data_IF_694716980663
#
_entry.id   IF_694716980663
#
_cell.length_a   1.000
_cell.length_b   1.000
_cell.length_c   1.000
_cell.angle_alpha   90.00
_cell.angle_beta   90.00
_cell.angle_gamma   90.00
#
_symmetry.space_group_name_H-M   'P 1'
#
loop_
_entity.id
_entity.type
_entity.pdbx_description
1 polymer ?
#
# COMPACT_ATOMS: atom_id res chain seq x y z
N UNK A 1 -6.89 4.38 0.61
CA UNK A 1 -5.71 5.96 0.21
C UNK A 1 -4.62 5.20 0.37
N UNK A 2 -3.20 4.29 -0.09
CA UNK A 2 -2.81 3.81 0.61
C UNK A 2 -1.35 3.39 -1.00
N UNK A 3 -1.48 4.30 -1.91
CA UNK A 3 -1.06 4.31 -3.12
C UNK A 3 0.05 4.88 -3.28
N UNK A 4 0.66 5.39 -2.84
CA UNK A 4 1.70 6.53 -2.55
C UNK A 4 2.72 6.28 -1.73
N UNK A 5 2.89 4.91 -1.72
CA UNK A 5 4.11 4.49 -0.67
C UNK A 5 5.40 3.86 -1.83
N UNK A 6 4.67 2.77 -2.99
CA UNK A 6 5.75 2.13 -3.44
C UNK A 6 6.03 3.08 -5.54
N UNK A 7 5.68 3.94 -5.30
CA UNK A 7 6.33 4.83 -6.35
C UNK A 7 7.59 5.37 -6.45
N UNK A 8 8.64 4.78 -6.60
CA UNK A 8 10.02 5.21 -6.56
C UNK A 8 10.03 6.79 -6.83
N UNK A 9 10.61 7.65 -6.14
CA UNK A 9 10.97 9.13 -6.43
C UNK A 9 11.34 9.77 -7.90
N UNK A 10 10.37 10.40 -8.37
CA UNK A 10 10.63 10.36 -10.11
C UNK A 10 12.15 11.04 -9.91
N UNK A 11 12.94 11.53 -9.28
CA UNK A 11 14.62 12.36 -9.11
C UNK A 11 15.19 10.32 -9.42
N UNK A 12 14.67 9.92 -8.52
CA UNK A 12 15.81 8.23 -7.79
C UNK A 12 15.32 7.13 -9.53
N UNK A 13 13.87 7.32 -10.42
CA UNK A 13 13.54 7.25 -11.56
C UNK A 13 14.13 7.31 -12.75
N UNK A 14 14.70 9.03 -12.53
CA UNK A 14 15.39 9.34 -13.96
C UNK A 14 16.97 8.71 -13.27
N UNK A 15 17.15 8.61 -12.52
CA UNK A 15 19.03 8.55 -12.26
C UNK A 15 18.98 6.85 -12.60
N UNK A 16 17.92 6.06 -12.45
CA UNK A 16 18.61 5.10 -12.94
C UNK A 16 18.02 4.43 -14.47
N UNK A 17 16.83 5.03 -14.70
CA UNK A 17 16.58 5.69 -16.70
C UNK A 17 18.19 5.73 -17.24
N UNK A 18 18.69 7.38 -16.77
CA UNK A 18 20.09 7.51 -17.11
C UNK A 18 21.11 6.43 -17.31
N UNK A 19 21.50 5.72 -16.38
CA UNK A 19 22.31 4.84 -15.45
C UNK A 19 22.28 3.49 -16.93
N UNK A 20 20.81 2.87 -16.65
CA UNK A 20 20.15 2.04 -17.74
C UNK A 20 20.93 2.62 -19.34
N UNK A 21 20.52 3.90 -19.68
CA UNK A 21 21.10 4.83 -20.91
C UNK A 21 22.30 4.03 -20.89
N UNK A 22 23.27 4.57 -20.39
CA UNK A 22 24.64 4.42 -20.26
C UNK A 22 25.37 3.01 -20.28
N UNK A 23 24.41 2.43 -19.66
CA UNK A 23 24.69 0.39 -19.72
C UNK A 23 24.36 0.47 -20.88
N UNK A 24 23.65 0.45 -21.62
CA UNK A 24 23.27 0.31 -23.12
C UNK A 24 24.11 1.16 -23.98
N UNK A 25 24.38 2.57 -23.84
CA UNK A 25 25.12 2.85 -24.69
C UNK A 25 26.56 1.85 -24.90
N UNK A 26 27.20 1.70 -23.64
CA UNK A 26 28.69 1.19 -23.32
C UNK A 26 28.46 -0.40 -23.81
N UNK A 27 27.47 -1.48 -23.45
CA UNK A 27 26.78 -2.51 -24.09
C UNK A 27 27.10 -2.77 -25.39
N UNK A 28 26.59 -1.76 -26.54
CA UNK A 28 26.16 -1.22 -27.54
C UNK A 28 27.61 -0.75 -28.50
N UNK A 29 28.22 -0.73 -27.91
CA UNK A 29 30.18 -0.28 -28.68
C UNK A 29 30.50 -1.35 -28.22
N UNK A 30 30.62 -2.11 -26.92
CA UNK A 30 31.37 -3.20 -26.58
C UNK A 30 30.80 -4.44 -27.53
N UNK A 31 29.96 -4.57 -28.30
CA UNK A 31 28.82 -5.45 -28.79
C UNK A 31 29.56 -5.26 -30.21
N UNK A 32 28.71 -3.72 -30.83
CA UNK A 32 30.13 -3.58 -32.20
C UNK A 32 31.22 -4.06 -32.82
N UNK A 33 31.96 -4.06 -31.11
CA UNK A 33 33.23 -4.09 -31.57
C UNK A 33 33.81 -5.11 -31.44
N UNK A 34 33.32 -6.26 -30.59
CA UNK A 34 33.13 -7.60 -30.43
C UNK A 34 32.73 -8.10 -31.54
N UNK A 35 31.63 -8.48 -31.96
CA UNK A 35 31.03 -9.13 -33.40
C UNK A 35 31.17 -8.61 -34.96
N UNK A 36 31.91 -7.79 -34.93
CA UNK A 36 32.29 -7.20 -36.33
C UNK A 36 33.20 -7.83 -36.62
N UNK A 37 32.79 -8.13 -38.67
CA UNK A 37 34.58 -9.12 -39.08
C UNK A 37 34.67 -8.46 -39.57
N UNK A 38 36.02 -7.97 -40.42
CA UNK A 38 37.10 -7.32 -41.31
C UNK A 38 36.17 -7.24 -42.23
N UNK A 39 36.31 -6.41 -43.41
CA UNK A 39 35.57 -6.12 -44.53
C UNK A 39 37.03 -5.74 -45.97
N UNK A 40 37.07 -6.72 -46.80
CA UNK A 40 38.10 -6.10 -47.43
C UNK A 40 37.89 -4.69 -48.68
N UNK A 41 38.48 -4.06 -48.40
CA UNK A 41 38.19 -2.62 -48.89
C UNK A 41 39.08 -2.76 -50.10
N UNK A 42 40.06 -3.46 -50.66
CA UNK A 42 40.77 -3.26 -51.74
C UNK A 42 40.87 -4.76 -52.37
N UNK A 43 40.44 -5.22 -53.37
CA UNK A 43 40.68 -6.55 -53.96
C UNK A 43 42.00 -6.60 -54.39
N UNK A 44 43.01 -6.25 -54.22
CA UNK A 44 44.31 -6.86 -54.66
C UNK A 44 45.24 -7.25 -53.04
N UNK A 45 44.35 -7.01 -51.75
CA UNK A 45 44.73 -7.14 -50.85
C UNK A 45 43.91 -8.56 -49.51
N UNK A 46 44.29 -9.41 -49.86
CA UNK A 46 44.13 -10.99 -49.66
C UNK A 46 43.70 -10.34 -48.18
N UNK A 47 42.82 -10.76 -47.42
CA UNK A 47 42.37 -10.94 -45.81
C UNK A 47 43.56 -11.83 -45.04
N UNK A 48 44.47 -11.65 -44.32
CA UNK A 48 45.14 -12.16 -43.86
C UNK A 48 44.97 -12.42 -42.06
N UNK A 49 43.87 -12.01 -41.55
CA UNK A 49 43.16 -12.29 -40.30
C UNK A 49 41.61 -12.41 -40.41
N UNK A 50 41.11 -13.75 -40.57
CA UNK A 50 39.76 -13.71 -40.15
C UNK A 50 39.99 -13.87 -38.43
N UNK A 51 38.51 -13.13 -38.05
CA UNK A 51 38.13 -13.69 -36.77
C UNK A 51 37.30 -14.86 -36.42
N UNK A 52 37.47 -14.90 -35.49
CA UNK A 52 37.01 -16.77 -35.23
C UNK A 52 35.31 -16.90 -35.82
N UNK A 53 35.16 -17.80 -36.51
CA UNK A 53 33.44 -18.02 -36.90
C UNK A 53 32.41 -17.64 -35.70
N UNK A 54 32.82 -18.42 -34.72
CA UNK A 54 31.92 -17.81 -33.01
C UNK A 54 31.99 -16.91 -33.00
N UNK A 55 33.41 -15.75 -33.02
CA UNK A 55 32.66 -14.73 -32.61
C UNK A 55 32.33 -13.07 -33.18
N UNK A 56 31.92 -13.74 -34.60
CA UNK A 56 31.11 -12.62 -35.18
C UNK A 56 29.79 -12.96 -35.92
N UNK A 57 29.09 -12.06 -35.98
CA UNK A 57 28.22 -12.39 -36.64
C UNK A 57 27.53 -12.44 -37.87
N UNK A 58 26.75 -13.48 -38.67
CA UNK A 58 26.31 -13.22 -40.14
C UNK A 58 25.97 -11.89 -40.07
N UNK A 59 26.46 -11.15 -41.36
CA UNK A 59 25.89 -10.00 -41.71
C UNK A 59 24.20 -9.19 -41.89
N UNK A 60 23.72 -10.43 -42.16
CA UNK A 60 21.92 -9.91 -41.96
C UNK A 60 21.45 -10.07 -40.31
N UNK A 61 21.88 -10.41 -39.90
CA UNK A 61 22.07 -10.50 -37.89
C UNK A 61 22.75 -9.44 -37.33
N UNK A 62 23.96 -9.53 -37.89
CA UNK A 62 24.46 -7.99 -37.18
C UNK A 62 23.61 -6.43 -37.56
N UNK A 63 23.26 -6.59 -38.93
CA UNK A 63 22.38 -5.50 -39.29
C UNK A 63 20.74 -5.18 -38.34
N UNK A 64 20.33 -6.60 -38.22
CA UNK A 64 18.63 -6.52 -37.52
C UNK A 64 19.60 -5.91 -36.11
N UNK A 65 20.77 -6.54 -35.74
CA UNK A 65 20.73 -6.31 -33.85
C UNK A 65 21.20 -5.29 -34.09
N UNK A 66 22.39 -4.52 -34.66
CA UNK A 66 22.14 -2.83 -34.97
C UNK A 66 20.66 -2.25 -34.93
N UNK A 67 20.14 -2.22 -35.88
CA UNK A 67 18.61 -1.58 -35.58
C UNK A 67 17.76 -1.89 -34.16
N UNK A 68 17.64 -2.89 -33.84
CA UNK A 68 17.45 -2.64 -32.76
C UNK A 68 17.83 -2.56 -31.64
N UNK A 69 19.39 -2.13 -31.11
CA UNK A 69 20.14 -1.18 -30.76
C UNK A 69 19.51 0.03 -30.03
N UNK A 70 19.67 0.49 -32.05
CA UNK A 70 19.83 2.11 -32.18
C UNK A 70 17.89 2.22 -31.48
N UNK A 71 17.39 1.62 -31.96
CA UNK A 71 15.77 1.54 -31.38
C UNK A 71 15.73 1.77 -30.07
N UNK A 72 16.37 0.60 -29.38
CA UNK A 72 16.38 0.81 -27.89
C UNK A 72 16.82 2.26 -27.21
N UNK A 73 17.76 2.09 -27.80
CA UNK A 73 18.39 3.48 -27.58
C UNK A 73 17.76 4.84 -27.47
N UNK A 74 16.97 5.15 -28.56
CA UNK A 74 16.26 6.18 -28.92
C UNK A 74 14.65 5.52 -27.96
N UNK A 75 14.59 4.72 -27.95
CA UNK A 75 13.12 4.57 -27.17
C UNK A 75 13.70 4.96 -25.48
N UNK A 76 14.75 4.72 -25.25
CA UNK A 76 15.43 5.04 -23.42
C UNK A 76 15.72 6.62 -23.38
N UNK A 77 15.92 7.18 -24.18
CA UNK A 77 16.64 8.20 -24.73
C UNK A 77 15.00 9.54 -24.79
N UNK A 78 13.92 8.90 -24.94
CA UNK A 78 12.69 9.27 -24.96
C UNK A 78 11.85 9.54 -23.50
N UNK A 79 11.86 7.91 -22.94
CA UNK A 79 11.85 7.61 -22.24
C UNK A 79 12.69 8.96 -20.86
N UNK A 80 14.00 9.08 -20.88
CA UNK A 80 14.14 9.88 -20.10
C UNK A 80 13.71 11.45 -20.50
N UNK A 81 13.59 11.67 -21.95
CA UNK A 81 12.95 13.52 -21.99
C UNK A 81 11.91 13.81 -20.95
N UNK A 82 11.13 12.31 -21.32
CA UNK A 82 9.44 12.47 -20.85
C UNK A 82 9.59 12.70 -18.95
N UNK A 83 10.43 11.40 -18.61
CA UNK A 83 10.69 12.08 -16.93
C UNK A 83 11.41 13.27 -16.43
N UNK A 84 12.30 13.75 -17.13
CA UNK A 84 12.49 14.93 -17.29
C UNK A 84 11.43 16.38 -17.20
N UNK A 85 10.64 15.92 -18.36
CA UNK A 85 9.43 17.62 -18.10
C UNK A 85 8.16 16.65 -16.94
N UNK A 86 8.45 15.43 -16.61
CA UNK A 86 7.47 15.27 -15.67
C UNK A 86 7.83 15.13 -14.01
N UNK A 87 9.48 16.60 -13.73
CA UNK A 87 9.64 16.75 -12.73
C UNK A 87 9.05 17.85 -12.29
N UNK A 88 8.32 18.28 -11.12
CA UNK A 88 7.93 19.12 -10.79
C UNK A 88 9.21 20.35 -10.74
N UNK A 89 8.54 21.36 -10.93
CA UNK A 89 9.69 22.48 -11.04
C UNK A 89 10.23 23.22 -10.38
N UNK A 90 11.44 23.15 -9.66
CA UNK A 90 12.07 23.71 -8.31
C UNK A 90 11.44 24.94 -7.57
N UNK A 91 10.82 24.93 -6.48
CA UNK A 91 10.36 25.99 -5.99
C UNK A 91 11.16 26.52 -5.13
N UNK A 92 11.75 27.67 -5.14
CA UNK A 92 12.38 28.57 -4.12
C UNK A 92 12.46 28.12 -2.78
N UNK A 93 13.19 27.70 -2.21
CA UNK A 93 13.55 27.02 -0.88
C UNK A 93 12.62 27.83 -0.05
N UNK A 94 12.64 29.38 0.51
CA UNK A 94 11.97 30.04 1.38
C UNK A 94 10.49 29.55 0.85
N UNK A 95 9.77 29.86 -0.91
CA UNK A 95 8.78 29.82 -0.33
C UNK A 95 8.14 28.12 -0.17
N UNK A 96 8.99 27.04 -0.48
CA UNK A 96 9.06 25.76 0.21
C UNK A 96 8.43 25.88 2.04
N UNK A 97 9.73 26.14 2.28
CA UNK A 97 9.15 26.62 3.58
C UNK A 97 8.13 26.92 4.32
N UNK A 98 7.68 28.08 3.88
CA UNK A 98 6.30 28.69 3.79
C UNK A 98 5.34 27.74 3.96
N UNK A 99 5.42 27.14 2.58
CA UNK A 99 4.39 25.77 2.04
C UNK A 99 4.63 24.98 3.35
N UNK A 100 5.31 24.35 3.59
CA UNK A 100 5.69 23.25 4.46
C UNK A 100 5.06 24.13 6.04
N UNK A 101 5.68 25.05 6.40
CA UNK A 101 5.03 25.68 7.82
C UNK A 101 3.92 25.81 7.67
N UNK A 102 3.02 26.48 6.58
CA UNK A 102 1.35 26.41 6.11
C UNK A 102 0.72 24.83 6.61
N UNK A 103 1.03 24.10 5.90
CA UNK A 103 0.92 22.50 6.07
C UNK A 103 0.74 22.14 7.37
N UNK A 104 2.16 22.14 7.76
CA UNK A 104 2.00 22.21 8.95
C UNK A 104 0.48 22.64 10.42
N UNK A 105 0.81 23.76 10.06
CA UNK A 105 -0.73 24.26 10.76
C UNK A 105 -1.73 24.06 10.45
N UNK A 106 -1.92 23.73 9.14
CA UNK A 106 -3.30 23.23 8.88
C UNK A 106 -3.64 21.64 9.34
N UNK A 107 -2.64 20.68 9.35
CA UNK A 107 -1.87 19.63 10.04
C UNK A 107 -2.55 19.88 11.75
N UNK A 108 -2.04 20.57 12.17
CA UNK A 108 -2.34 20.75 13.61
C UNK A 108 -3.76 21.03 13.60
N UNK A 109 -4.27 22.14 12.97
CA UNK A 109 -6.15 22.28 13.03
C UNK A 109 -6.48 21.20 12.93
N UNK A 110 -6.59 20.14 11.54
CA UNK A 110 -7.36 18.90 11.51
C UNK A 110 -6.73 17.57 12.56
N UNK A 111 -6.08 18.14 13.14
CA UNK A 111 -5.67 16.93 13.91
C UNK A 111 -6.33 17.21 15.56
N UNK A 112 -6.55 18.33 16.29
CA UNK A 112 -7.17 18.91 16.86
C UNK A 112 -8.29 18.94 16.60
N UNK A 113 -9.65 19.00 16.06
CA UNK A 113 -10.61 18.34 15.39
C UNK A 113 -10.78 17.28 15.06
N UNK A 114 -9.74 16.30 14.85
CA UNK A 114 -10.11 14.69 14.75
C UNK A 114 -9.83 14.73 16.08
N UNK A 115 -8.82 15.15 17.88
CA UNK A 115 -9.28 14.92 18.70
C UNK A 115 -10.37 14.87 19.38
N UNK A 116 -10.91 16.10 18.97
CA UNK A 116 -12.48 16.70 19.57
C UNK A 116 -13.14 15.92 19.16
N UNK A 117 -13.28 15.36 17.58
CA UNK A 117 -14.45 14.70 17.62
C UNK A 117 -14.22 12.77 17.93
N UNK A 118 -13.21 12.37 18.23
CA UNK A 118 -13.26 11.38 19.08
C UNK A 118 -13.61 11.15 20.18
N UNK A 119 -12.80 12.13 20.88
CA UNK A 119 -13.25 12.46 22.23
C UNK A 119 -15.21 12.70 22.11
N UNK A 120 -15.95 13.07 21.84
CA UNK A 120 -17.32 13.28 21.95
C UNK A 120 -17.67 12.17 21.16
N UNK A 121 -17.37 10.85 20.70
CA UNK A 121 -17.77 9.58 20.29
C UNK A 121 -17.41 8.85 21.37
N UNK A 122 -16.11 8.62 21.65
CA UNK A 122 -16.23 8.16 23.04
C UNK A 122 -17.04 8.31 24.15
N UNK A 123 -17.54 9.75 24.78
CA UNK A 123 -18.59 10.50 25.49
C UNK A 123 -20.04 9.56 25.01
N UNK A 124 -20.91 10.17 23.87
CA UNK A 124 -21.96 9.30 23.67
C UNK A 124 -21.19 7.48 23.22
N UNK A 125 -20.34 6.88 23.00
CA UNK A 125 -20.47 5.56 23.08
C UNK A 125 -20.55 4.99 24.48
N UNK A 126 -19.87 5.82 25.64
CA UNK A 126 -20.37 5.70 26.92
C UNK A 126 -21.54 5.58 27.55
N UNK A 127 -21.99 6.75 27.23
CA UNK A 127 -23.22 7.15 27.33
C UNK A 127 -24.17 6.01 26.69
N UNK A 128 -24.32 5.85 25.33
CA UNK A 128 -24.90 4.83 25.06
C UNK A 128 -25.14 3.51 25.91
N UNK A 129 -23.47 2.87 26.02
CA UNK A 129 -23.52 1.68 26.58
C UNK A 129 -23.66 1.54 28.07
N UNK A 130 -24.01 2.86 28.74
CA UNK A 130 -24.62 2.97 30.18
C UNK A 130 -25.53 2.57 29.93
N UNK A 131 -26.83 3.35 29.08
CA UNK A 131 -28.40 3.15 28.80
C UNK A 131 -28.21 2.04 28.29
N UNK A 132 -27.67 0.79 27.44
CA UNK A 132 -27.86 -0.70 27.42
C UNK A 132 -27.95 -1.24 28.42
N UNK A 133 -26.82 -0.70 29.36
CA UNK A 133 -26.39 -1.70 30.33
C UNK A 133 -27.79 -1.73 31.83
N UNK A 134 -28.18 -0.70 31.80
CA UNK A 134 -29.27 -0.20 32.52
C UNK A 134 -31.01 -0.68 32.18
N UNK A 135 -30.91 -0.91 30.56
CA UNK A 135 -32.13 -1.30 30.24
C UNK A 135 -31.95 -2.91 30.23
N UNK A 136 -30.72 -3.71 29.98
CA UNK A 136 -30.47 -4.85 30.43
C UNK A 136 -30.57 -5.17 31.95
N UNK A 137 -30.13 -4.19 33.14
CA UNK A 137 -30.31 -4.59 34.54
C UNK A 137 -31.79 -4.54 35.01
N UNK A 138 -32.68 -3.81 34.27
CA UNK A 138 -34.07 -3.31 34.56
C UNK A 138 -34.85 -4.68 34.16
N UNK A 139 -34.41 -5.20 33.20
CA UNK A 139 -35.23 -6.25 32.14
C UNK A 139 -34.83 -7.39 33.29
N UNK A 140 -33.76 -7.44 33.99
CA UNK A 140 -32.89 -8.73 34.74
C UNK A 140 -33.78 -8.38 36.35
N UNK A 141 -35.06 -7.30 36.66
CA UNK A 141 -36.00 -7.18 37.66
C UNK A 141 -37.24 -7.19 37.24
N UNK A 142 -37.59 -8.31 36.51
CA UNK A 142 -39.06 -8.70 36.38
C UNK A 142 -39.15 -9.81 37.52
N UNK A 143 -40.00 -9.45 38.83
CA UNK A 143 -40.50 -10.03 39.95
C UNK A 143 -40.58 -11.18 38.56
N UNK A 144 -40.36 -12.41 39.19
CA UNK A 144 -41.22 -13.59 39.00
C UNK A 144 -42.32 -13.74 39.79
N UNK A 145 -43.46 -13.23 38.82
CA UNK A 145 -44.70 -13.60 39.46
C UNK A 145 -44.86 -14.85 39.72
N UNK A 146 -45.30 -15.46 41.22
CA UNK A 146 -45.30 -16.45 41.75
C UNK A 146 -46.68 -16.60 41.39
N UNK A 147 -46.95 -17.97 40.53
CA UNK A 147 -48.02 -18.04 39.54
C UNK A 147 -47.74 -19.45 40.07
N UNK A 148 -48.74 -19.99 40.53
CA UNK A 148 -49.58 -21.31 41.17
C UNK A 148 -48.57 -22.46 41.74
N UNK A 149 -48.73 -22.74 43.14
CA UNK A 149 -47.92 -24.38 43.68
C UNK A 149 -49.25 -24.81 43.32
N UNK A 150 -49.57 -26.00 42.76
CA UNK A 150 -50.57 -26.99 42.98
C UNK A 150 -50.54 -27.98 44.16
N UNK A 151 -50.99 -27.97 44.71
CA UNK A 151 -51.56 -29.07 45.59
C UNK A 151 -50.40 -30.56 46.03
N UNK A 152 -49.97 -30.89 46.97
CA UNK A 152 -50.52 -31.88 48.14
C UNK A 152 -49.54 -32.25 48.98
N UNK A 153 -49.73 -32.03 49.70
CA UNK A 153 -49.51 -33.51 51.24
C UNK A 153 -50.20 -33.01 52.68
N UNK A 154 -51.43 -33.79 53.17
CA UNK A 154 -51.75 -34.50 53.90
C UNK A 154 -51.11 -33.73 55.46
N UNK A 155 -52.32 -33.10 56.04
CA UNK A 155 -52.56 -32.92 57.67
C UNK A 155 -53.58 -33.94 58.41
N UNK A 156 -53.19 -34.76 58.59
CA UNK A 156 -54.16 -35.69 59.73
C UNK A 156 -53.54 -36.04 60.94
N UNK A 157 -53.25 -35.09 62.21
CA UNK A 157 -53.49 -35.21 63.28
C UNK A 157 -53.96 -34.13 64.46
N UNK A 158 -54.99 -35.35 64.81
CA UNK A 158 -55.57 -34.66 66.09
C UNK A 158 -55.02 -33.73 67.13
N UNK A 159 -55.83 -33.02 67.90
CA UNK A 159 -55.79 -32.62 68.92
C UNK A 159 -56.86 -31.58 69.26
N UNK A 160 -58.36 -31.88 69.59
CA UNK A 160 -59.26 -31.41 70.20
C UNK A 160 -60.44 -32.23 70.34
N UNK A 161 -60.60 -33.09 71.67
CA UNK A 161 -61.79 -33.37 71.88
C UNK A 161 -62.18 -32.31 73.02
N UNK A 162 -63.33 -31.74 72.66
CA UNK A 162 -64.11 -31.36 73.58
C UNK A 162 -64.90 -32.28 74.80
N UNK A 163 -65.29 -32.14 75.76
CA UNK A 163 -66.24 -32.51 76.41
C UNK A 163 -66.13 -32.11 78.21
N UNK A 164 -67.82 -31.74 78.47
CA UNK A 164 -67.73 -31.55 80.38
C UNK A 164 -67.50 -30.77 80.79
N UNK A 165 -68.52 -28.95 81.48
CA UNK A 165 -70.16 -29.65 81.31
C UNK A 165 -70.31 -29.89 83.07
N UNK A 166 -70.50 -28.84 83.89
CA UNK A 166 -71.41 -28.85 85.13
C UNK A 166 -71.67 -29.82 85.95
N UNK A 167 -71.65 -29.33 87.46
CA UNK A 167 -72.35 -30.24 88.62
C UNK A 167 -71.10 -30.40 89.35
#
# INVERSE_FOLDING_TARGET
MLQELSHMDRITQLQDEIQQLLMIMSTSIAYLTSRSNFIQVSPDIPITKQRNPEKYDAPDIFEANKKELVTDLIRKAKQVEYLVKSLPEPEPEEAQAQRLQQLEEEMQIANTEYALAVKRLKSLHTEVSELLRSMLTDVSHIPVLDVDDPMVEDKAAAQATKGSSAA
#
